data_IF_946599514069
#
_entry.id   IF_946599514069
#
_cell.length_a   1.000
_cell.length_b   1.000
_cell.length_c   1.000
_cell.angle_alpha   90.00
_cell.angle_beta   90.00
_cell.angle_gamma   90.00
#
_symmetry.space_group_name_H-M   'P 1'
#
loop_
_entity.id
_entity.type
_entity.pdbx_description
1 polymer ?
#
# COMPACT_ATOMS: atom_id res chain seq x y z
N UNK A 1 -0.93 -18.75 2.41
CA UNK A 1 -0.07 -18.44 3.54
C UNK A 1 -0.69 -17.27 3.97
N UNK A 2 -1.31 -16.42 2.84
CA UNK A 2 -1.26 -14.83 3.29
C UNK A 2 -2.60 -14.79 4.18
N UNK A 3 -3.70 -15.70 3.97
CA UNK A 3 -5.15 -15.91 4.26
C UNK A 3 -4.56 -15.99 6.06
N UNK A 4 -3.83 -17.02 5.90
CA UNK A 4 -3.55 -17.12 7.45
C UNK A 4 -3.01 -16.09 8.38
N UNK A 5 -1.69 -15.14 7.52
CA UNK A 5 -1.63 -14.08 8.37
C UNK A 5 -2.83 -12.98 8.09
N UNK A 6 -3.02 -12.98 7.47
CA UNK A 6 -4.50 -11.90 7.47
C UNK A 6 -5.60 -12.46 8.92
N UNK A 7 -5.66 -13.67 9.12
CA UNK A 7 -6.89 -13.82 9.86
C UNK A 7 -5.63 -13.99 11.76
N UNK A 8 -4.51 -14.07 11.59
CA UNK A 8 -3.54 -13.89 12.71
C UNK A 8 -3.55 -12.59 12.87
N UNK A 9 -3.64 -11.43 11.61
CA UNK A 9 -3.58 -9.66 11.91
C UNK A 9 -5.07 -9.49 12.98
N UNK A 10 -5.85 -10.04 12.33
CA UNK A 10 -7.47 -9.92 13.04
C UNK A 10 -7.64 -10.07 14.52
N UNK A 11 -7.26 -11.45 14.77
CA UNK A 11 -7.02 -12.00 15.95
C UNK A 11 -5.72 -11.21 16.75
N UNK A 12 -4.86 -10.70 16.39
CA UNK A 12 -3.79 -9.74 17.08
C UNK A 12 -4.33 -8.35 17.52
N UNK A 13 -5.61 -8.10 17.18
CA UNK A 13 -6.60 -6.85 17.50
C UNK A 13 -7.58 -6.90 18.45
N UNK A 14 -7.90 -8.71 18.80
CA UNK A 14 -8.91 -8.63 19.53
C UNK A 14 -10.00 -8.93 18.90
N UNK A 15 -9.98 -8.83 17.50
CA UNK A 15 -11.33 -9.05 16.70
C UNK A 15 -11.79 -10.41 15.79
N UNK A 16 -12.92 -10.71 16.03
CA UNK A 16 -13.20 -12.06 15.14
C UNK A 16 -13.04 -11.92 14.18
N UNK A 17 -12.56 -13.02 13.26
CA UNK A 17 -12.59 -12.69 11.77
C UNK A 17 -14.00 -13.25 11.18
N UNK A 18 -14.38 -12.38 10.29
CA UNK A 18 -15.33 -12.76 9.74
C UNK A 18 -15.55 -12.39 7.99
N UNK A 19 -15.45 -14.33 7.46
CA UNK A 19 -15.29 -14.63 6.36
C UNK A 19 -16.29 -14.22 5.31
N UNK A 20 -15.81 -13.42 4.47
CA UNK A 20 -16.50 -12.18 3.05
C UNK A 20 -15.74 -12.88 1.65
N UNK A 21 -16.80 -12.95 1.11
CA UNK A 21 -15.97 -13.19 -0.23
C UNK A 21 -15.39 -12.11 -1.11
N UNK A 22 -15.72 -10.27 -0.69
CA UNK A 22 -15.06 -9.28 -0.93
C UNK A 22 -13.40 -9.43 -0.51
N UNK A 23 -13.52 -9.98 1.06
CA UNK A 23 -12.03 -10.30 1.87
C UNK A 23 -11.22 -11.21 1.15
N UNK A 24 -11.71 -12.32 1.08
CA UNK A 24 -11.06 -13.27 0.28
C UNK A 24 -10.59 -12.97 -1.46
N UNK A 25 -11.19 -12.36 -2.30
CA UNK A 25 -10.78 -11.77 -3.16
C UNK A 25 -9.85 -11.31 -3.33
N UNK A 26 -9.61 -9.91 -2.10
CA UNK A 26 -9.00 -9.02 -2.03
C UNK A 26 -7.62 -9.60 -1.68
N UNK A 27 -7.27 -10.78 -0.30
CA UNK A 27 -6.24 -11.63 -0.36
C UNK A 27 -5.95 -12.43 -1.43
N UNK A 28 -6.77 -13.03 -2.67
CA UNK A 28 -6.21 -13.57 -3.37
C UNK A 28 -5.31 -13.08 -4.77
N UNK A 29 -6.36 -11.59 -5.15
CA UNK A 29 -5.78 -10.47 -5.65
C UNK A 29 -4.46 -9.83 -5.77
N UNK A 30 -4.34 -10.02 -4.37
CA UNK A 30 -2.66 -9.45 -3.42
C UNK A 30 -1.84 -10.58 -3.49
N UNK A 31 -2.37 -12.11 -3.74
CA UNK A 31 -1.14 -13.22 -3.97
C UNK A 31 -0.78 -13.63 -5.38
N UNK A 32 -2.09 -13.23 -6.08
CA UNK A 32 -1.87 -12.97 -7.28
C UNK A 32 -0.68 -12.38 -7.78
N UNK A 33 -1.18 -11.23 -7.46
CA UNK A 33 -0.34 -9.72 -7.61
C UNK A 33 1.44 -10.27 -7.18
N UNK A 34 1.92 -10.35 -6.01
CA UNK A 34 2.92 -11.36 -5.54
C UNK A 34 3.38 -11.99 -6.34
N UNK A 35 2.62 -13.01 -7.07
CA UNK A 35 3.71 -14.88 -7.04
C UNK A 35 3.51 -14.81 -8.98
N UNK A 36 2.44 -13.89 -9.42
CA UNK A 36 2.87 -13.68 -11.14
C UNK A 36 3.60 -13.06 -11.43
N UNK A 37 4.51 -13.50 -12.71
CA UNK A 37 4.99 -12.40 -13.38
C UNK A 37 4.68 -11.47 -14.59
N UNK A 38 4.34 -10.04 -13.45
CA UNK A 38 3.80 -9.25 -13.81
C UNK A 38 5.13 -7.91 -14.31
N UNK A 39 4.82 -7.31 -15.07
CA UNK A 39 5.62 -6.40 -14.99
C UNK A 39 4.96 -4.57 -14.08
N UNK A 40 4.53 -5.18 -13.27
CA UNK A 40 4.02 -4.39 -11.95
C UNK A 40 4.89 -4.44 -10.98
N UNK A 41 5.24 -3.31 -10.60
CA UNK A 41 6.07 -3.21 -9.61
C UNK A 41 5.56 -2.18 -8.31
N UNK A 42 4.18 -2.38 -8.26
CA UNK A 42 3.08 -2.29 -6.83
C UNK A 42 1.80 -2.78 -7.36
N UNK A 43 1.52 -2.80 -5.78
CA UNK A 43 -0.11 -2.81 -5.50
C UNK A 43 -1.03 -1.42 -4.84
N UNK A 44 -1.84 -1.48 -5.56
CA UNK A 44 -2.97 -0.19 -4.50
C UNK A 44 -4.14 -0.69 -4.39
N UNK A 45 -4.59 -0.66 -3.06
CA UNK A 45 -5.60 -0.76 -1.93
C UNK A 45 -6.34 0.47 -2.00
N UNK A 46 -7.71 0.31 -2.80
CA UNK A 46 -8.30 1.29 -2.91
C UNK A 46 -9.71 0.78 -2.36
N UNK A 47 -10.28 1.74 -1.21
CA UNK A 47 -11.73 1.88 -0.83
C UNK A 47 -11.93 2.81 0.27
N UNK A 48 -13.37 2.44 0.79
CA UNK A 48 -13.73 3.38 1.87
C UNK A 48 -13.07 2.50 3.55
N UNK A 49 -13.34 3.64 4.42
CA UNK A 49 -12.42 3.77 5.51
C UNK A 49 -12.99 2.23 6.56
N UNK A 50 -12.35 1.27 7.08
CA UNK A 50 -12.80 0.21 7.75
C UNK A 50 -12.94 -1.17 7.03
N UNK A 51 -12.31 -1.04 5.83
CA UNK A 51 -12.82 -2.29 4.80
C UNK A 51 -11.76 -3.24 4.86
N UNK A 52 -11.01 -3.03 5.78
CA UNK A 52 -9.88 -3.89 6.18
C UNK A 52 -8.68 -3.86 4.84
N UNK A 53 -8.45 -2.60 4.69
CA UNK A 53 -7.00 -2.45 3.70
C UNK A 53 -5.86 -2.39 4.60
N UNK A 54 -5.89 -1.81 5.82
CA UNK A 54 -4.22 -1.74 6.43
C UNK A 54 -4.39 -2.81 6.91
N UNK A 55 -5.26 -3.55 7.40
CA UNK A 55 -5.37 -5.22 7.98
C UNK A 55 -4.53 -5.85 7.16
N UNK A 56 -4.94 -5.85 5.53
CA UNK A 56 -3.99 -6.97 4.48
C UNK A 56 -2.63 -6.24 4.28
N UNK A 57 -2.02 -5.01 4.24
CA UNK A 57 -1.19 -4.37 4.54
C UNK A 57 -0.20 -5.07 5.56
N UNK A 58 -0.78 -4.80 6.94
CA UNK A 58 -0.40 -5.42 7.99
C UNK A 58 -0.22 -7.24 7.95
N UNK A 59 -1.18 -7.88 7.44
CA UNK A 59 -0.88 -9.18 7.07
C UNK A 59 -0.11 -9.92 6.13
N UNK A 60 0.59 -8.60 5.21
CA UNK A 60 1.46 -8.87 4.33
C UNK A 60 2.71 -8.49 5.06
N UNK A 61 2.59 -7.24 5.74
CA UNK A 61 4.25 -7.06 6.71
C UNK A 61 4.53 -8.81 7.73
N UNK A 62 2.98 -9.00 8.63
CA UNK A 62 3.86 -10.06 9.28
C UNK A 62 4.09 -11.53 8.36
N UNK A 63 3.49 -11.33 6.87
CA UNK A 63 3.96 -12.62 6.43
C UNK A 63 5.67 -12.72 5.84
N UNK A 64 5.90 -11.40 5.74
CA UNK A 64 7.22 -10.99 5.24
C UNK A 64 8.33 -11.72 5.87
N UNK A 65 7.89 -11.00 7.42
CA UNK A 65 8.74 -10.85 8.75
C UNK A 65 8.81 -12.63 9.12
N UNK A 66 7.36 -13.34 9.12
CA UNK A 66 8.04 -14.38 9.17
C UNK A 66 8.40 -15.25 7.96
N UNK A 67 8.41 -15.03 6.71
CA UNK A 67 9.55 -15.27 5.88
C UNK A 67 10.78 -15.35 6.11
N UNK A 68 10.92 -13.84 6.53
CA UNK A 68 12.12 -13.73 6.71
C UNK A 68 13.00 -14.68 7.99
N UNK A 69 12.40 -15.29 8.77
CA UNK A 69 12.86 -15.69 10.10
C UNK A 69 12.80 -17.03 9.41
N UNK A 70 12.29 -17.55 8.61
CA UNK A 70 12.62 -18.69 8.31
C UNK A 70 13.56 -18.99 6.79
N UNK A 71 14.30 -17.86 6.81
CA UNK A 71 15.38 -17.57 5.74
C UNK A 71 14.60 -18.02 4.24
N UNK A 72 13.67 -17.75 4.01
CA UNK A 72 12.72 -17.47 2.95
C UNK A 72 12.88 -16.64 2.05
N UNK A 73 12.51 -15.10 2.19
CA UNK A 73 13.47 -13.76 1.87
C UNK A 73 14.74 -13.41 2.56
N UNK A 74 15.12 -12.51 2.49
CA UNK A 74 15.86 -11.03 2.89
C UNK A 74 15.31 -9.94 3.18
N UNK A 75 14.01 -9.27 2.36
CA UNK A 75 13.72 -8.04 2.52
C UNK A 75 12.89 -8.56 3.37
N UNK A 76 12.39 -7.10 4.46
CA UNK A 76 11.27 -6.88 5.08
C UNK A 76 10.44 -5.70 3.96
N UNK A 77 9.03 -5.23 4.69
CA UNK A 77 8.49 -4.38 4.29
C UNK A 77 7.88 -3.38 5.46
N UNK A 78 8.87 -1.97 5.33
CA UNK A 78 8.17 -0.95 6.31
C UNK A 78 7.21 -0.56 5.56
N UNK A 79 6.09 0.03 7.03
CA UNK A 79 4.65 0.74 6.63
C UNK A 79 5.13 2.16 6.95
N UNK A 80 4.93 3.41 6.29
CA UNK A 80 5.10 4.44 6.16
C UNK A 80 3.48 5.23 6.06
N UNK A 81 3.48 5.90 7.00
CA UNK A 81 2.03 6.81 6.86
C UNK A 81 2.09 8.22 5.69
N UNK A 82 1.39 8.16 5.00
CA UNK A 82 2.23 9.27 4.00
C UNK A 82 2.17 10.63 4.42
N UNK A 83 1.64 10.60 5.35
CA UNK A 83 1.92 12.34 6.55
C UNK A 83 3.14 12.00 6.83
N UNK A 84 3.93 11.02 7.03
CA UNK A 84 5.32 10.84 7.81
C UNK A 84 6.56 10.86 6.31
N UNK A 85 6.08 10.81 5.22
CA UNK A 85 6.70 10.16 4.13
C UNK A 85 7.69 11.35 4.10
N UNK A 86 7.18 12.66 4.14
CA UNK A 86 8.32 13.46 4.13
C UNK A 86 9.40 13.48 5.18
N UNK A 87 9.41 13.50 6.59
CA UNK A 87 10.36 13.30 7.34
C UNK A 87 11.20 11.94 6.91
N UNK A 88 10.84 11.13 6.25
CA UNK A 88 11.63 9.62 5.81
C UNK A 88 11.64 9.11 4.58
N UNK A 89 12.08 10.39 3.35
CA UNK A 89 12.09 10.57 1.97
C UNK A 89 13.01 9.42 1.89
N UNK A 90 14.33 9.78 2.40
CA UNK A 90 15.51 8.50 1.96
C UNK A 90 15.09 7.35 2.10
N UNK A 91 14.69 7.07 3.40
CA UNK A 91 14.10 5.70 3.44
C UNK A 91 13.05 4.92 2.68
N UNK A 92 11.78 5.80 2.14
CA UNK A 92 11.01 5.48 1.14
C UNK A 92 11.12 5.71 -0.34
N UNK A 93 12.78 6.23 -0.33
CA UNK A 93 13.37 6.25 -1.72
C UNK A 93 14.47 4.81 -1.79
N UNK A 94 14.33 4.20 -0.81
CA UNK A 94 16.15 3.14 -0.68
C UNK A 94 15.57 1.90 -0.24
N UNK A 95 14.37 1.28 0.60
CA UNK A 95 13.97 0.43 0.97
C UNK A 95 13.63 -0.40 -0.12
N UNK A 96 13.52 -1.73 -0.71
CA UNK A 96 13.27 -2.77 -2.08
C UNK A 96 11.93 -2.62 -1.80
N UNK A 97 11.02 -2.71 -0.51
CA UNK A 97 9.90 -2.86 0.03
C UNK A 97 9.37 -2.36 0.37
N UNK A 98 8.41 -1.58 -0.03
CA UNK A 98 7.11 -0.24 0.96
C UNK A 98 5.93 -0.36 0.76
N UNK A 99 5.31 -0.14 2.51
CA UNK A 99 4.07 -0.13 2.19
C UNK A 99 3.92 1.74 2.68
N UNK A 100 2.76 2.04 1.87
CA UNK A 100 2.19 3.51 1.92
C UNK A 100 1.45 3.95 2.10
N UNK A 101 0.84 3.79 3.85
CA UNK A 101 -0.88 3.71 4.23
C UNK A 101 -1.23 5.55 4.34
N UNK A 102 -2.97 5.28 4.09
CA UNK A 102 -3.20 6.24 3.74
C UNK A 102 -2.66 7.51 3.10
N UNK A 103 -2.43 7.06 1.85
CA UNK A 103 -2.63 8.02 1.08
C UNK A 103 -3.47 9.09 0.18
N UNK A 104 -3.33 10.21 0.21
CA UNK A 104 -4.51 10.94 0.02
C UNK A 104 -4.44 11.57 1.65
N UNK A 105 -3.99 11.35 2.99
CA UNK A 105 -3.76 12.41 4.13
C UNK A 105 -2.78 13.16 4.56
N UNK A 106 -1.97 13.45 4.20
CA UNK A 106 -0.87 13.75 3.87
C UNK A 106 -1.28 15.26 3.14
N UNK A 107 -0.51 16.47 3.30
CA UNK A 107 -0.60 17.75 3.24
C UNK A 107 -0.27 17.84 1.69
N UNK A 108 -1.29 18.54 1.44
CA UNK A 108 -1.00 18.67 -0.37
C UNK A 108 0.36 19.35 -0.28
N UNK A 109 0.70 20.25 0.39
CA UNK A 109 2.19 20.82 -0.29
C UNK A 109 2.87 21.06 0.94
N UNK A 110 4.37 20.52 1.31
CA UNK A 110 5.58 21.59 1.70
C UNK A 110 5.97 22.48 0.96
N UNK A 111 6.54 23.81 1.33
CA UNK A 111 6.90 24.97 0.92
C UNK A 111 8.07 24.79 1.27
N UNK A 112 9.07 24.38 0.34
CA UNK A 112 10.87 24.51 0.42
C UNK A 112 11.48 25.35 -0.95
N UNK A 113 11.53 26.10 -0.19
CA UNK A 113 12.29 27.69 -0.74
C UNK A 113 11.15 28.28 -1.83
N UNK A 114 9.86 28.26 -2.05
CA UNK A 114 9.12 28.20 -2.55
C UNK A 114 8.54 27.77 -3.67
N UNK A 115 9.27 26.29 -3.61
CA UNK A 115 8.84 25.34 -4.74
C UNK A 115 7.36 24.80 -4.16
N UNK A 116 6.77 24.23 -4.39
CA UNK A 116 5.90 23.15 -4.09
C UNK A 116 6.32 22.18 -4.43
N UNK A 117 6.40 21.04 -3.45
CA UNK A 117 7.32 19.93 -3.17
C UNK A 117 5.88 19.15 -2.49
N UNK A 118 5.44 17.79 -3.12
CA UNK A 118 4.67 16.96 -2.62
C UNK A 118 6.05 15.58 -2.40
N UNK A 119 6.27 15.70 -1.40
CA UNK A 119 6.96 14.42 -0.70
C UNK A 119 6.42 12.77 -1.15
N UNK A 120 5.19 12.91 -1.23
CA UNK A 120 4.58 11.46 -1.43
C UNK A 120 4.86 11.48 -2.95
N UNK A 121 4.46 12.34 -4.39
CA UNK A 121 4.41 12.12 -5.56
C UNK A 121 6.36 12.03 -5.73
N UNK A 122 7.03 12.99 -4.81
CA UNK A 122 8.72 12.75 -5.51
C UNK A 122 8.88 11.24 -5.36
N UNK A 123 8.76 10.74 -3.86
CA UNK A 123 8.82 8.77 -3.39
C UNK A 123 8.71 8.63 -4.50
N UNK A 124 7.35 8.31 -5.11
CA UNK A 124 6.98 7.54 -6.12
C UNK A 124 7.20 7.52 -7.25
N UNK A 125 7.66 9.19 -8.05
CA UNK A 125 8.28 9.14 -8.91
C UNK A 125 9.72 8.33 -8.60
N UNK A 126 10.73 8.66 -7.96
CA UNK A 126 11.80 7.73 -7.83
C UNK A 126 11.43 6.30 -7.63
N UNK A 127 10.56 6.01 -6.85
CA UNK A 127 10.60 3.76 -6.65
C UNK A 127 9.58 3.81 -7.79
N UNK A 128 9.33 4.24 -8.83
CA UNK A 128 8.63 3.86 -10.62
C UNK A 128 9.82 4.04 -11.54
N UNK A 129 10.80 4.78 -11.15
CA UNK A 129 12.20 4.81 -12.20
C UNK A 129 13.05 3.48 -11.46
N UNK A 130 13.27 3.31 -10.43
CA UNK A 130 14.09 2.33 -9.88
C UNK A 130 13.03 1.42 -9.98
N UNK A 131 12.07 0.63 -10.54
CA UNK A 131 11.52 -0.80 -10.10
C UNK A 131 11.10 -1.11 -8.59
N UNK A 132 10.65 -0.08 -7.85
CA UNK A 132 10.57 -0.51 -6.60
C UNK A 132 9.55 -1.05 -6.03
N UNK A 133 9.50 -2.07 -5.38
CA UNK A 133 8.50 -2.54 -5.45
C UNK A 133 7.05 -2.01 -4.13
N UNK A 134 6.26 -1.36 -4.37
CA UNK A 134 5.69 -0.71 -3.73
C UNK A 134 3.62 -1.15 -3.57
N UNK A 135 3.48 -1.20 -1.87
CA UNK A 135 2.36 -1.16 -1.67
C UNK A 135 1.56 0.10 -1.28
N UNK A 136 0.40 0.34 -2.01
CA UNK A 136 -0.52 1.77 -1.68
C UNK A 136 -1.65 1.67 -0.34
N UNK A 137 -2.07 1.84 0.02
CA UNK A 137 -3.42 2.19 0.76
C UNK A 137 -3.95 3.70 0.63
N UNK A 138 -5.35 3.33 -0.10
CA UNK A 138 -5.48 4.67 -0.30
C UNK A 138 -7.46 5.06 -0.23
N UNK A 139 -8.02 5.87 0.15
CA UNK A 139 -9.54 6.09 0.64
C UNK A 139 -9.88 7.03 -1.21
N UNK A 140 -8.71 7.31 -2.02
CA UNK A 140 -8.82 8.18 -2.79
C UNK A 140 -10.10 7.29 -4.25
N UNK A 141 -10.84 7.92 -4.82
CA UNK A 141 -10.96 7.34 -6.29
C UNK A 141 -9.81 7.44 -7.24
N UNK A 142 -9.83 6.85 -8.44
CA UNK A 142 -8.76 7.26 -9.04
C UNK A 142 -9.02 8.56 -9.82
N UNK A 143 -10.17 9.30 -9.80
CA UNK A 143 -10.40 10.88 -10.31
C UNK A 143 -9.66 11.85 -9.51
N UNK A 144 -10.06 11.36 -7.88
CA UNK A 144 -9.26 12.25 -7.10
C UNK A 144 -7.88 12.05 -6.43
N UNK A 145 -7.22 10.80 -7.26
CA UNK A 145 -5.59 10.88 -7.49
C UNK A 145 -5.10 11.67 -8.13
N UNK A 146 -6.11 11.46 -9.80
CA UNK A 146 -5.11 12.79 -10.62
C UNK A 146 -6.06 13.90 -10.32
N UNK A 147 -6.69 14.28 -9.59
CA UNK A 147 -7.08 15.74 -8.95
C UNK A 147 -5.87 16.25 -8.25
N UNK A 148 -5.41 15.18 -7.10
CA UNK A 148 -4.55 16.04 -6.23
C UNK A 148 -3.17 15.45 -6.51
N UNK A 149 -2.22 14.94 -7.64
CA UNK A 149 -1.11 14.05 -7.69
C UNK A 149 -0.74 14.49 -9.29
N UNK A 150 -2.03 14.96 -10.00
CA UNK A 150 -1.88 14.91 -11.40
C UNK A 150 -1.57 14.00 -12.15
N UNK A 151 -1.98 14.25 -13.97
CA UNK A 151 -2.14 13.00 -14.67
C UNK A 151 -1.20 11.82 -14.17
N UNK A 152 0.41 13.24 -14.75
CA UNK A 152 1.80 12.01 -14.14
C UNK A 152 1.51 11.08 -13.44
N UNK A 153 1.03 11.36 -12.20
CA UNK A 153 0.87 9.97 -10.96
C UNK A 153 -0.40 8.88 -11.38
N UNK A 154 -1.40 9.78 -11.82
CA UNK A 154 -2.52 8.55 -12.26
C UNK A 154 -2.30 8.09 -13.30
N UNK A 155 -0.89 8.29 -14.32
CA UNK A 155 -1.00 7.55 -15.49
C UNK A 155 0.18 6.25 -15.12
N UNK A 156 1.29 6.53 -14.41
CA UNK A 156 2.27 5.81 -13.35
C UNK A 156 1.38 4.54 -12.66
N UNK A 157 0.55 5.19 -11.97
CA UNK A 157 -0.42 4.24 -11.00
C UNK A 157 -1.05 3.14 -12.09
N UNK A 158 -1.66 3.20 -13.18
CA UNK A 158 -1.86 2.35 -14.31
C UNK A 158 -0.90 1.44 -14.46
N UNK A 159 0.03 2.10 -14.19
CA UNK A 159 1.22 1.28 -15.52
C UNK A 159 1.76 0.64 -14.78
N UNK A 160 2.11 1.02 -12.95
CA UNK A 160 3.23 -0.04 -12.23
C UNK A 160 2.46 -0.62 -11.16
N UNK A 161 0.89 -0.26 -10.96
CA UNK A 161 -0.05 -0.87 -10.13
C UNK A 161 -0.51 -1.87 -10.33
N UNK A 162 -1.03 -2.77 -9.57
CA UNK A 162 -1.91 -3.53 -9.52
C UNK A 162 -3.13 -3.03 -8.74
N UNK A 163 -4.47 -3.09 -9.39
CA UNK A 163 -5.11 -2.14 -8.49
C UNK A 163 -6.44 -3.25 -7.43
N UNK A 164 -6.57 -3.24 -5.93
CA UNK A 164 -7.15 -4.01 -5.56
C UNK A 164 -8.32 -3.21 -5.04
N UNK A 165 -9.81 -3.05 -4.98
CA UNK A 165 -11.00 -2.36 -4.85
C UNK A 165 -11.64 -2.90 -3.73
N UNK A 166 -11.90 -2.42 -2.97
CA UNK A 166 -12.46 -3.04 -1.42
C UNK A 166 -13.89 -2.12 -1.42
N UNK A 167 -14.71 -2.77 -1.79
CA UNK A 167 -16.48 -2.50 -1.70
C UNK A 167 -17.15 -2.55 -1.28
N UNK A 168 -16.67 -2.89 0.51
CA UNK A 168 -17.48 -4.04 1.07
C UNK A 168 -17.74 -2.56 2.32
N UNK A 169 -18.55 -2.73 2.93
CA UNK A 169 -19.01 -2.58 4.39
C UNK A 169 -17.89 -1.91 5.42
N UNK A 170 -17.95 -0.97 6.09
CA UNK A 170 -16.87 -0.85 7.09
C UNK A 170 -17.04 -2.00 8.23
N UNK A 171 -16.20 -2.93 8.59
CA UNK A 171 -15.87 -3.98 9.76
C UNK A 171 -16.04 -2.72 10.90
N UNK A 172 -15.78 -1.51 11.28
CA UNK A 172 -15.83 -0.43 12.38
C UNK A 172 -17.31 -0.39 12.94
N UNK A 173 -17.39 -0.58 14.05
CA UNK A 173 -19.36 -0.33 14.26
C UNK A 173 -18.87 1.06 15.33
#
# INVERSE_FOLDING_TARGET
MLTAAYRAEVASRNMKYQESEETNSAIKKMADALTTKSHKTGIVLCGTCGNGKTTLVRALQNLLIYLKYRNLTENGMPIMDAREVANRMRECKTVPLLAIEDMGKEPTTKLDYGNILNPVIEVLEHRYNEQLFTVISTNLTAKEIKEKYGTRIADRFNEMMSVIIFTGKSFRR
#
